data_IF_519265065486
#
_entry.id   IF_519265065486
#
_cell.length_a   1.000
_cell.length_b   1.000
_cell.length_c   1.000
_cell.angle_alpha   90.00
_cell.angle_beta   90.00
_cell.angle_gamma   90.00
#
_symmetry.space_group_name_H-M   'P 1'
#
loop_
_entity.id
_entity.type
_entity.pdbx_description
1 polymer ?
#
# COMPACT_ATOMS: atom_id res chain seq x y z
N UNK A 1 12.15 5.66 -2.60
CA UNK A 1 11.33 5.98 -1.59
C UNK A 1 10.77 7.67 -1.73
N UNK A 2 9.41 7.58 -1.54
CA UNK A 2 9.14 9.23 -1.49
C UNK A 2 9.35 10.09 0.24
N UNK A 3 9.72 10.97 -0.30
CA UNK A 3 10.62 11.58 1.28
C UNK A 3 9.42 12.26 1.65
N UNK A 4 8.77 12.57 3.03
CA UNK A 4 8.01 12.72 3.30
C UNK A 4 8.05 14.53 3.53
N UNK A 5 9.41 15.20 4.05
CA UNK A 5 9.46 16.28 4.05
C UNK A 5 9.87 17.10 2.69
N UNK A 6 10.05 16.69 1.88
CA UNK A 6 10.44 17.19 0.72
C UNK A 6 9.10 16.49 -0.45
N UNK A 7 8.18 15.70 -0.08
CA UNK A 7 7.97 15.10 -1.36
C UNK A 7 8.28 14.37 -2.89
N UNK A 8 9.60 14.48 -2.59
CA UNK A 8 10.10 14.22 -3.36
C UNK A 8 10.61 12.73 -3.88
N UNK A 9 10.50 11.72 -4.88
CA UNK A 9 10.97 10.72 -5.04
C UNK A 9 12.95 10.38 -5.25
N UNK A 10 13.27 9.55 -4.34
CA UNK A 10 14.39 9.21 -4.39
C UNK A 10 14.85 7.59 -4.32
N UNK A 11 16.06 6.92 -4.24
CA UNK A 11 16.06 5.86 -4.23
C UNK A 11 15.86 5.29 -2.95
N UNK A 12 16.04 3.39 -3.01
CA UNK A 12 16.00 3.09 -1.36
C UNK A 12 17.49 3.05 -1.06
N UNK A 13 17.14 3.34 0.33
CA UNK A 13 18.78 3.31 0.42
C UNK A 13 19.02 2.15 1.36
N UNK A 14 19.80 1.04 1.05
CA UNK A 14 20.06 -0.35 1.91
C UNK A 14 20.38 -0.40 3.03
N UNK A 15 20.80 0.80 4.23
CA UNK A 15 21.30 0.83 5.23
C UNK A 15 19.52 1.76 6.14
N UNK A 16 18.77 1.82 5.43
CA UNK A 16 17.51 2.20 6.07
C UNK A 16 16.82 1.61 6.59
N UNK A 17 16.20 1.70 7.35
CA UNK A 17 15.09 0.82 7.70
C UNK A 17 13.58 1.45 7.64
N UNK A 18 12.93 0.70 6.60
CA UNK A 18 11.59 1.15 6.15
C UNK A 18 10.26 0.71 6.73
N UNK A 19 9.17 1.32 6.94
CA UNK A 19 7.82 0.53 7.55
C UNK A 19 6.84 0.58 6.61
N UNK A 20 6.53 -0.94 6.08
CA UNK A 20 6.43 -1.69 5.37
C UNK A 20 4.98 -2.03 5.77
N UNK A 21 3.77 -1.60 5.27
CA UNK A 21 2.06 -2.27 5.04
C UNK A 21 1.86 -3.42 4.80
N UNK A 22 1.24 -4.75 4.61
CA UNK A 22 1.10 -5.74 3.96
C UNK A 22 -0.16 -7.12 4.48
N UNK A 23 -1.08 -7.45 3.55
CA UNK A 23 -1.86 -8.17 4.50
C UNK A 23 -0.92 -9.00 5.32
N UNK A 24 -1.71 -9.81 6.55
CA UNK A 24 -1.14 -10.94 7.02
C UNK A 24 -0.59 -12.14 6.38
N UNK A 25 -1.62 -12.94 5.32
CA UNK A 25 -1.07 -13.79 4.49
C UNK A 25 0.22 -13.14 3.95
N UNK A 26 0.28 -12.54 3.23
CA UNK A 26 1.46 -12.28 2.45
C UNK A 26 2.84 -11.75 3.74
N UNK A 27 2.57 -11.67 4.81
CA UNK A 27 3.54 -11.44 6.10
C UNK A 27 4.28 -12.42 6.19
N UNK A 28 3.46 -13.65 6.32
CA UNK A 28 3.57 -14.85 6.86
C UNK A 28 4.07 -15.88 5.55
N UNK A 29 4.08 -15.06 4.32
CA UNK A 29 4.86 -16.17 3.32
C UNK A 29 3.55 -16.77 2.23
N UNK A 30 2.21 -15.92 1.95
CA UNK A 30 0.98 -16.35 1.25
C UNK A 30 2.10 -15.65 -0.30
N UNK A 31 1.21 -15.86 -1.23
CA UNK A 31 2.31 -16.08 -2.59
C UNK A 31 3.64 -16.34 -2.58
N UNK A 32 4.20 -17.21 -1.38
CA UNK A 32 5.66 -17.40 -1.88
C UNK A 32 6.48 -16.03 -1.47
N UNK A 33 5.91 -15.36 -0.44
CA UNK A 33 6.53 -14.34 -0.39
C UNK A 33 7.75 -14.74 1.03
N UNK A 34 8.88 -15.36 0.55
CA UNK A 34 9.71 -15.96 1.40
C UNK A 34 9.93 -14.45 2.39
N UNK A 35 10.59 -13.74 1.79
CA UNK A 35 11.36 -12.53 2.53
C UNK A 35 10.50 -11.80 3.57
N UNK A 36 9.20 -11.46 3.35
CA UNK A 36 8.39 -11.07 4.48
C UNK A 36 8.34 -12.08 5.36
N UNK A 37 8.48 -13.34 5.21
CA UNK A 37 7.93 -14.59 6.14
C UNK A 37 9.09 -14.78 6.97
N UNK A 38 10.63 -14.43 6.60
CA UNK A 38 11.78 -14.16 7.38
C UNK A 38 11.98 -13.08 8.05
N UNK A 39 11.33 -12.09 8.25
CA UNK A 39 11.10 -10.78 8.74
C UNK A 39 10.75 -11.42 10.55
N UNK A 40 11.98 -11.41 11.29
CA UNK A 40 11.91 -11.40 12.63
C UNK A 40 10.42 -11.03 12.92
N UNK A 41 10.07 -11.65 14.42
CA UNK A 41 8.14 -11.53 15.10
C UNK A 41 8.73 -10.05 15.35
N UNK A 42 9.79 -9.97 16.47
CA UNK A 42 10.05 -8.44 17.26
C UNK A 42 9.88 -7.37 16.11
N UNK A 43 9.62 -7.48 14.90
CA UNK A 43 10.46 -6.23 13.84
C UNK A 43 8.82 -6.51 13.19
N UNK A 44 7.60 -7.37 13.58
CA UNK A 44 6.28 -7.07 12.81
C UNK A 44 4.72 -6.30 14.05
N UNK A 45 4.19 -6.17 13.11
CA UNK A 45 3.36 -5.47 14.12
C UNK A 45 1.32 -5.81 13.46
N UNK A 46 1.07 -6.73 13.74
CA UNK A 46 -0.26 -7.28 13.93
C UNK A 46 -1.21 -5.94 14.01
N UNK A 47 -1.86 -5.44 13.01
CA UNK A 47 -2.69 -4.18 13.14
C UNK A 47 -3.93 -4.66 13.95
N UNK A 48 -4.50 -6.26 14.01
CA UNK A 48 -5.75 -6.41 13.86
C UNK A 48 -7.12 -6.35 13.64
N UNK A 49 -6.94 -5.22 12.58
CA UNK A 49 -7.85 -5.04 11.68
C UNK A 49 -8.02 -5.71 10.40
N UNK A 50 -9.31 -5.82 9.80
CA UNK A 50 -9.53 -6.71 8.69
C UNK A 50 -9.30 -5.70 7.21
N UNK A 51 -8.65 -6.40 6.47
CA UNK A 51 -8.65 -5.32 5.10
C UNK A 51 -9.88 -4.98 4.90
N UNK A 52 -11.09 -4.76 4.77
CA UNK A 52 -12.09 -4.43 4.70
C UNK A 52 -12.71 -3.52 4.93
N UNK A 53 -12.49 -3.69 6.32
CA UNK A 53 -12.97 -2.74 7.21
C UNK A 53 -11.73 -1.28 7.43
N UNK A 54 -10.80 -1.51 7.21
CA UNK A 54 -9.46 -0.47 6.23
C UNK A 54 -10.03 0.04 5.22
N UNK A 55 -10.52 -0.81 4.49
CA UNK A 55 -10.79 0.20 2.89
C UNK A 55 -12.14 0.65 2.92
N UNK A 56 -13.15 -0.01 4.00
CA UNK A 56 -14.65 0.89 4.19
C UNK A 56 -14.26 1.92 4.79
N UNK A 57 -13.35 2.06 6.05
CA UNK A 57 -13.35 3.55 7.09
C UNK A 57 -12.34 4.45 5.68
N UNK A 58 -11.13 3.85 4.73
CA UNK A 58 -10.91 5.17 4.19
C UNK A 58 -11.81 5.61 2.97
N UNK A 59 -13.36 4.56 2.50
CA UNK A 59 -14.39 5.01 1.22
C UNK A 59 -14.87 5.91 2.27
N UNK A 60 -15.40 5.86 3.85
CA UNK A 60 -16.33 6.62 4.43
C UNK A 60 -16.18 8.01 4.88
N UNK A 61 -14.08 8.05 4.61
CA UNK A 61 -13.53 9.25 5.07
C UNK A 61 -14.09 9.86 4.25
N UNK A 62 -14.14 9.93 2.58
CA UNK A 62 -13.94 10.95 1.28
C UNK A 62 -15.26 11.79 1.56
N UNK A 63 -14.61 12.73 0.59
CA UNK A 63 -15.99 13.97 0.25
C UNK A 63 -17.29 12.83 -0.13
N UNK A 64 -18.32 14.00 0.41
CA UNK A 64 -19.45 13.09 -0.16
C UNK A 64 -19.98 14.42 -1.67
N UNK A 65 -20.20 13.49 -2.57
CA UNK A 65 -20.87 14.14 -3.94
C UNK A 65 -21.76 14.55 -2.78
N UNK A 66 -22.56 15.96 -3.43
CA UNK A 66 -24.07 16.99 -3.19
C UNK A 66 -25.01 16.37 -3.79
N UNK A 67 -25.12 15.47 -4.57
CA UNK A 67 -26.31 15.14 -5.53
C UNK A 67 -26.76 13.85 -5.23
N UNK A 68 -25.91 13.01 -4.59
CA UNK A 68 -25.99 11.62 -4.41
C UNK A 68 -26.04 11.17 -2.96
N UNK A 69 -25.03 12.17 -2.30
CA UNK A 69 -24.47 12.18 -1.05
C UNK A 69 -24.02 10.59 -0.86
N UNK A 70 -22.89 10.25 -1.90
CA UNK A 70 -22.24 8.98 -1.94
C UNK A 70 -20.63 9.56 -1.84
N UNK A 71 -19.81 8.79 -1.06
CA UNK A 71 -18.75 9.21 -1.05
C UNK A 71 -17.82 9.10 -2.38
N UNK A 72 -17.24 9.96 -2.33
CA UNK A 72 -16.77 10.22 -3.70
C UNK A 72 -14.74 9.38 -3.93
N UNK A 73 -14.74 8.88 -4.64
CA UNK A 73 -13.13 8.26 -4.92
C UNK A 73 -12.61 8.91 -5.84
N UNK A 74 -11.37 9.38 -5.52
CA UNK A 74 -10.67 10.24 -7.08
C UNK A 74 -9.65 9.44 -7.54
N UNK A 75 -8.88 9.78 -8.01
CA UNK A 75 -8.11 8.57 -8.64
C UNK A 75 -6.96 9.27 -8.27
N UNK A 76 -5.98 8.62 -7.56
CA UNK A 76 -4.44 8.49 -7.02
C UNK A 76 -3.88 9.53 -8.56
N UNK A 77 -2.85 10.41 -8.63
CA UNK A 77 -1.84 11.14 -9.08
C UNK A 77 -1.05 10.46 -9.72
N UNK A 78 -1.45 10.25 -10.69
CA UNK A 78 -0.38 8.96 -11.88
C UNK A 78 1.25 9.06 -11.58
N UNK A 79 1.57 10.72 -11.39
CA UNK A 79 3.05 10.79 -11.15
C UNK A 79 3.80 10.62 -10.13
N UNK A 80 2.59 10.60 -9.16
CA UNK A 80 3.57 9.69 -7.51
C UNK A 80 3.07 7.88 -7.76
N UNK A 81 2.78 7.03 -8.87
CA UNK A 81 2.58 6.00 -8.35
C UNK A 81 3.16 5.52 -9.52
N UNK A 82 4.18 4.53 -9.74
CA UNK A 82 4.72 3.31 -10.71
C UNK A 82 3.35 2.80 -11.12
N UNK A 83 2.50 2.86 -11.38
CA UNK A 83 1.80 1.44 -12.10
C UNK A 83 2.60 1.16 -13.43
N UNK A 84 2.95 0.06 -13.30
CA UNK A 84 4.24 -0.43 -14.18
C UNK A 84 3.04 -1.46 -15.20
N UNK A 85 2.48 -1.05 -16.35
CA UNK A 85 1.78 -1.88 -17.22
C UNK A 85 2.46 -2.86 -18.04
N UNK A 86 2.15 -4.08 -17.86
CA UNK A 86 2.90 -5.22 -18.47
C UNK A 86 1.95 -5.48 -19.48
N UNK A 87 2.55 -4.85 -20.87
CA UNK A 87 1.71 -5.87 -22.05
C UNK A 87 2.63 -6.87 -22.00
N UNK A 88 1.33 -7.98 -22.45
CA UNK A 88 1.61 -9.76 -22.58
C UNK A 88 2.70 -9.19 -23.99
N UNK A 89 3.95 -9.58 -23.84
CA UNK A 89 4.24 -9.90 -25.67
C UNK A 89 4.06 -11.30 -25.68
N UNK A 90 3.49 -11.84 -26.58
CA UNK A 90 3.58 -13.16 -26.80
C UNK A 90 4.71 -13.42 -27.53
N UNK A 91 5.53 -14.31 -26.98
CA UNK A 91 7.09 -15.09 -27.77
C UNK A 91 5.90 -15.94 -28.58
#
# INVERSE_FOLDING_TARGET
MRDRQTGTWGPVVDDKTYKLFVLSFNATGGDGYKTLAAVPAARRLDIGVLDSDVFFTYITKQQRDAATNLPTLQRLPVELYSTKSFIDVKK
#
